data_IF_712515645542
#
_entry.id   IF_712515645542
#
_cell.length_a   1.000
_cell.length_b   1.000
_cell.length_c   1.000
_cell.angle_alpha   90.00
_cell.angle_beta   90.00
_cell.angle_gamma   90.00
#
_symmetry.space_group_name_H-M   'P 1'
#
loop_
_entity.id
_entity.type
_entity.pdbx_description
1 polymer ?
#
# COMPACT_ATOMS: atom_id res chain seq x y z
N UNK A 1 -22.37 34.95 -11.74
CA UNK A 1 -20.94 34.70 -12.09
C UNK A 1 -20.38 34.48 -13.05
N UNK A 2 -19.66 35.32 -13.17
CA UNK A 2 -18.73 35.82 -14.84
C UNK A 2 -17.78 34.31 -14.92
N UNK A 3 -17.21 34.65 -16.34
CA UNK A 3 -16.79 33.71 -17.25
C UNK A 3 -15.44 33.54 -16.52
N UNK A 4 -14.85 34.52 -15.86
CA UNK A 4 -13.20 34.60 -15.43
C UNK A 4 -13.86 33.36 -14.19
N UNK A 5 -14.75 33.34 -13.43
CA UNK A 5 -14.50 32.38 -12.34
C UNK A 5 -15.01 31.18 -12.59
N UNK A 6 -15.26 30.63 -13.54
CA UNK A 6 -15.69 29.56 -14.51
C UNK A 6 -14.49 29.16 -14.42
N UNK A 7 -13.81 29.70 -15.21
CA UNK A 7 -12.08 29.30 -15.58
C UNK A 7 -11.45 28.83 -14.64
N UNK A 8 -11.47 30.09 -13.91
CA UNK A 8 -10.61 29.75 -12.24
C UNK A 8 -10.61 28.45 -12.15
N UNK A 9 -12.01 28.12 -11.60
CA UNK A 9 -12.94 26.73 -10.84
C UNK A 9 -12.27 25.43 -12.04
N UNK A 10 -12.59 26.26 -13.05
CA UNK A 10 -11.87 24.99 -14.00
C UNK A 10 -10.47 24.32 -13.97
N UNK A 11 -9.47 25.74 -13.77
CA UNK A 11 -7.99 24.83 -13.53
C UNK A 11 -7.63 24.46 -12.08
N UNK A 12 -8.36 25.02 -11.14
CA UNK A 12 -8.62 24.40 -9.89
C UNK A 12 -8.80 22.90 -9.70
N UNK A 13 -10.04 23.08 -10.30
CA UNK A 13 -10.10 21.08 -10.57
C UNK A 13 -9.26 20.36 -11.00
N UNK A 14 -8.56 20.70 -12.10
CA UNK A 14 -8.01 19.97 -13.53
C UNK A 14 -6.27 20.40 -12.38
N UNK A 15 -6.08 20.86 -11.73
CA UNK A 15 -5.07 20.48 -10.59
C UNK A 15 -4.70 19.64 -9.77
N UNK A 16 -6.40 19.47 -9.17
CA UNK A 16 -6.38 19.03 -8.10
C UNK A 16 -6.47 17.34 -8.44
N UNK A 17 -6.79 17.43 -9.44
CA UNK A 17 -6.44 15.74 -10.05
C UNK A 17 -5.46 15.15 -10.95
N UNK A 18 -4.96 16.68 -11.46
CA UNK A 18 -3.52 15.97 -11.56
C UNK A 18 -2.48 15.28 -10.05
N UNK A 19 -2.60 16.23 -8.87
CA UNK A 19 -2.01 16.06 -7.51
C UNK A 19 -2.86 14.76 -7.34
N UNK A 20 -3.75 13.96 -7.08
CA UNK A 20 -3.93 12.89 -7.40
C UNK A 20 -4.13 11.93 -8.12
N UNK A 21 -3.59 11.89 -9.60
CA UNK A 21 -2.74 11.27 -10.49
C UNK A 21 -1.51 10.90 -10.26
N UNK A 22 -0.62 12.21 -10.06
CA UNK A 22 0.49 12.29 -9.48
C UNK A 22 1.45 11.09 -8.01
N UNK A 23 0.39 11.36 -7.53
CA UNK A 23 0.49 10.38 -6.01
C UNK A 23 0.43 9.42 -5.91
N UNK A 24 -0.18 8.77 -7.16
CA UNK A 24 -0.32 7.16 -7.91
C UNK A 24 1.01 7.27 -8.93
N UNK A 25 2.06 7.29 -8.18
CA UNK A 25 3.36 6.97 -8.51
C UNK A 25 3.37 5.37 -8.82
N UNK A 26 3.73 4.80 -10.17
CA UNK A 26 3.41 3.35 -10.21
C UNK A 26 4.94 3.08 -9.93
N UNK A 27 4.89 3.35 -8.49
CA UNK A 27 6.56 2.48 -7.76
C UNK A 27 5.87 0.95 -7.93
N UNK A 28 7.32 0.14 -8.22
CA UNK A 28 7.04 -1.00 -8.32
C UNK A 28 7.45 -1.74 -6.46
N UNK A 29 6.34 -2.79 -6.39
CA UNK A 29 7.08 -2.94 -4.72
C UNK A 29 7.39 -4.09 -5.03
N UNK A 30 9.03 -3.97 -4.13
CA UNK A 30 10.04 -4.80 -4.04
C UNK A 30 9.40 -6.49 -4.47
N UNK A 31 10.67 -7.11 -5.22
CA UNK A 31 10.46 -8.92 -4.92
C UNK A 31 11.29 -9.00 -3.21
N UNK A 32 11.70 -8.61 -2.83
CA UNK A 32 11.74 -9.20 -1.68
C UNK A 32 10.70 -9.04 -0.35
N UNK A 33 10.35 -7.92 -0.36
CA UNK A 33 9.26 -7.28 0.36
C UNK A 33 7.72 -7.75 0.09
N UNK A 34 7.51 -7.74 -1.65
CA UNK A 34 6.27 -9.00 -1.80
C UNK A 34 6.80 -10.38 -1.26
N UNK A 35 7.73 -10.85 -1.49
CA UNK A 35 8.17 -12.26 -0.94
C UNK A 35 8.16 -12.33 0.70
N UNK A 36 8.27 -11.43 1.71
CA UNK A 36 8.23 -11.36 2.97
C UNK A 36 6.42 -11.43 3.09
N UNK A 37 5.63 -10.43 2.45
CA UNK A 37 4.23 -10.51 2.16
C UNK A 37 3.43 -11.51 2.06
N UNK A 38 3.99 -12.43 1.33
CA UNK A 38 3.62 -13.67 0.98
C UNK A 38 3.74 -14.97 1.96
N UNK A 39 4.93 -14.67 2.19
CA UNK A 39 5.40 -16.18 3.62
C UNK A 39 4.69 -14.94 4.52
N UNK A 40 4.04 -14.13 5.00
CA UNK A 40 3.40 -13.76 6.16
C UNK A 40 2.13 -13.79 5.87
N UNK A 41 1.31 -13.72 5.12
CA UNK A 41 0.17 -14.35 4.29
C UNK A 41 0.18 -15.97 4.71
N UNK A 42 0.72 -16.55 4.37
CA UNK A 42 1.54 -17.92 4.74
C UNK A 42 1.18 -18.53 6.11
N UNK A 43 1.52 -17.59 6.79
CA UNK A 43 1.75 -17.97 8.20
C UNK A 43 0.43 -17.89 9.02
N UNK A 44 -0.33 -16.87 8.36
CA UNK A 44 -1.67 -16.80 8.80
C UNK A 44 -2.85 -17.98 8.80
N UNK A 45 -3.59 -17.85 9.25
CA UNK A 45 -4.59 -19.14 8.68
C UNK A 45 -6.19 -18.35 7.99
N UNK A 46 -6.19 -17.28 8.16
CA UNK A 46 -7.38 -16.61 7.31
C UNK A 46 -6.93 -15.58 6.60
N UNK A 47 -7.00 -15.59 5.40
CA UNK A 47 -7.05 -14.55 3.79
C UNK A 47 -7.25 -13.10 4.77
N UNK A 48 -5.99 -12.76 4.38
CA UNK A 48 -6.10 -10.82 4.50
C UNK A 48 -7.06 -10.25 3.50
N UNK A 49 -8.40 -9.44 4.13
CA UNK A 49 -9.11 -9.13 3.00
C UNK A 49 -8.37 -7.58 2.65
N UNK A 50 -8.50 -7.61 1.49
CA UNK A 50 -7.86 -6.63 0.65
C UNK A 50 -6.21 -6.85 0.14
N UNK A 51 -5.77 -8.04 0.32
CA UNK A 51 -4.54 -8.10 -0.69
C UNK A 51 -4.25 -9.55 -1.49
N UNK A 52 -4.10 -8.91 -2.81
CA UNK A 52 -3.84 -9.48 -3.56
C UNK A 52 -2.87 -10.81 -3.82
N UNK A 53 -2.64 -11.78 -3.45
CA UNK A 53 -1.38 -13.05 -3.39
C UNK A 53 -0.97 -13.26 -5.02
N UNK A 54 -1.87 -12.64 -5.77
CA UNK A 54 -1.67 -13.05 -7.01
C UNK A 54 -0.22 -12.55 -7.69
N UNK A 55 0.53 -13.23 -8.52
CA UNK A 55 1.85 -12.45 -8.90
C UNK A 55 2.06 -11.28 -10.04
N UNK A 56 1.02 -10.84 -9.99
CA UNK A 56 0.95 -9.56 -10.90
C UNK A 56 0.38 -8.21 -10.00
N UNK A 57 -0.20 -8.61 -9.06
CA UNK A 57 -0.27 -7.22 -7.92
C UNK A 57 0.71 -6.76 -7.50
N UNK A 58 0.66 -5.33 -7.42
CA UNK A 58 1.81 -4.35 -6.67
C UNK A 58 1.36 -4.35 -5.32
N UNK A 59 2.44 -4.92 -4.19
CA UNK A 59 1.75 -4.75 -2.93
C UNK A 59 1.66 -3.70 -2.29
N UNK A 60 2.49 -2.64 -2.95
CA UNK A 60 1.88 -1.19 -2.56
C UNK A 60 0.37 -0.45 -2.53
N UNK A 61 -0.31 -1.61 -3.57
CA UNK A 61 -1.75 -1.24 -3.53
C UNK A 61 -2.86 -1.74 -2.59
N UNK A 62 -2.31 -2.90 -2.07
CA UNK A 62 -2.78 -3.18 -1.02
C UNK A 62 -3.36 -2.38 0.01
N UNK A 63 -4.61 -3.31 0.71
CA UNK A 63 -4.98 -2.50 1.94
C UNK A 63 -3.80 -2.43 2.98
N UNK A 64 -3.91 -1.38 3.90
CA UNK A 64 -3.09 -1.11 5.05
C UNK A 64 -1.37 -1.18 4.77
N UNK A 65 -1.44 -1.05 3.42
CA UNK A 65 0.11 -1.18 3.23
C UNK A 65 0.95 0.28 2.64
N UNK A 66 1.44 0.59 3.43
CA UNK A 66 2.68 2.10 2.99
C UNK A 66 3.85 1.58 2.08
N UNK A 67 3.80 2.60 1.46
CA UNK A 67 5.27 2.21 0.69
C UNK A 67 5.51 3.54 0.21
N UNK A 68 7.18 3.51 0.22
CA UNK A 68 7.82 4.65 -0.01
C UNK A 68 9.30 3.98 -0.96
N UNK A 69 9.18 5.10 -1.86
CA UNK A 69 10.37 5.35 -3.03
C UNK A 69 11.72 5.03 -2.40
N UNK A 70 12.29 4.26 -3.39
CA UNK A 70 13.96 4.41 -2.39
C UNK A 70 14.55 5.68 -2.46
N UNK A 71 14.20 6.38 -3.72
CA UNK A 71 14.86 7.39 -3.66
C UNK A 71 14.55 8.43 -1.98
N UNK A 72 13.51 8.61 -1.84
CA UNK A 72 12.69 9.60 -0.90
C UNK A 72 12.87 8.53 0.71
N UNK A 73 13.89 7.00 0.62
CA UNK A 73 14.68 7.15 1.25
C UNK A 73 16.03 7.08 1.57
N UNK A 74 16.67 7.54 0.31
CA UNK A 74 18.00 7.77 0.18
C UNK A 74 18.69 6.44 0.08
N UNK A 75 17.54 5.46 -1.08
CA UNK A 75 18.53 3.94 -1.02
C UNK A 75 18.50 3.98 -2.45
N UNK A 76 19.94 4.07 -2.85
CA UNK A 76 20.52 3.73 -4.48
C UNK A 76 20.14 2.65 -5.46
N UNK A 77 19.02 2.09 -5.03
CA UNK A 77 18.06 1.28 -5.52
C UNK A 77 17.55 1.66 -6.98
N UNK A 78 17.14 0.93 -7.95
CA UNK A 78 16.61 1.44 -9.40
C UNK A 78 15.46 2.52 -8.39
N UNK A 79 15.32 3.33 -8.91
CA UNK A 79 14.25 5.14 -9.06
C UNK A 79 13.11 4.50 -9.14
N UNK A 80 12.53 3.42 -9.63
CA UNK A 80 11.00 3.07 -9.67
C UNK A 80 10.80 1.41 -8.69
N UNK A 81 11.77 1.25 -7.86
CA UNK A 81 11.29 0.89 -7.10
C UNK A 81 11.25 1.04 -5.62
N UNK A 82 10.06 0.73 -4.46
CA UNK A 82 9.17 1.06 -3.82
C UNK A 82 9.76 0.11 -2.60
N UNK A 83 9.62 0.85 -1.48
CA UNK A 83 9.70 -0.48 0.05
C UNK A 83 8.53 -0.31 0.64
N UNK A 84 8.15 -1.25 1.27
CA UNK A 84 7.19 -1.24 2.32
C UNK A 84 7.92 -0.91 3.50
N UNK A 85 7.39 0.11 3.87
CA UNK A 85 7.63 1.19 4.99
C UNK A 85 6.44 0.85 6.47
N UNK A 86 5.45 0.76 6.42
CA UNK A 86 4.27 0.40 7.08
C UNK A 86 3.62 -0.54 7.01
N UNK A 87 3.17 -1.36 7.70
CA UNK A 87 1.90 -2.80 7.48
C UNK A 87 1.00 -2.25 8.43
N UNK A 88 0.17 -1.77 7.94
CA UNK A 88 -1.45 -1.82 9.44
C UNK A 88 -2.71 -2.79 9.10
N UNK A 89 -2.60 -3.68 9.67
CA UNK A 89 -3.27 -5.07 9.90
C UNK A 89 -4.44 -4.58 10.25
N UNK A 90 -5.16 -3.47 10.60
CA UNK A 90 -6.03 -2.94 11.71
C UNK A 90 -6.23 -3.73 13.24
N UNK A 91 -7.24 -3.57 13.69
CA UNK A 91 -8.26 -4.49 14.98
C UNK A 91 -8.52 -5.93 14.39
N UNK A 92 -7.65 -6.64 12.93
CA UNK A 92 -8.11 -7.50 12.50
C UNK A 92 -7.47 -9.07 13.41
N UNK A 93 -8.26 -9.55 13.96
CA UNK A 93 -7.77 -10.98 14.78
C UNK A 93 -6.79 -11.95 13.87
N UNK A 94 -5.61 -12.08 13.69
CA UNK A 94 -4.76 -12.89 13.26
C UNK A 94 -4.54 -13.93 13.73
N UNK A 95 -4.85 -15.47 13.71
CA UNK A 95 -4.60 -16.25 14.14
C UNK A 95 -3.55 -16.80 13.04
N UNK A 96 -2.06 -17.34 14.08
CA UNK A 96 -1.57 -18.10 12.81
C UNK A 96 -1.63 -19.75 12.31
N UNK A 97 -1.63 -19.92 11.38
CA UNK A 97 -1.71 -21.29 11.31
C UNK A 97 -1.72 -23.00 11.80
N UNK A 98 -0.27 -22.07 13.49
CA UNK A 98 -0.23 -23.12 14.15
C UNK A 98 -0.80 -22.64 15.58
N UNK A 99 -2.07 -21.89 15.37
CA UNK A 99 -2.89 -21.54 16.01
C UNK A 99 -2.11 -21.03 17.33
N UNK A 100 -1.17 -20.37 17.35
CA UNK A 100 -0.60 -19.12 17.72
C UNK A 100 -1.14 -18.09 17.78
N UNK A 101 -1.42 -16.62 18.24
CA UNK A 101 -1.91 -15.37 17.79
C UNK A 101 -0.79 -14.90 17.73
N UNK A 102 -0.91 -14.16 16.81
CA UNK A 102 0.31 -13.18 15.76
C UNK A 102 0.01 -12.14 16.13
N UNK A 103 -0.88 -11.50 16.46
CA UNK A 103 -1.17 -10.07 16.92
C UNK A 103 -2.55 -9.94 17.63
N UNK A 104 -2.87 -9.29 18.60
CA UNK A 104 -3.81 -9.48 19.79
C UNK A 104 -4.72 -10.51 20.10
N UNK A 105 -4.79 -11.54 20.62
CA UNK A 105 -5.50 -12.45 20.98
C UNK A 105 -5.73 -12.14 22.80
N UNK A 106 -7.01 -10.98 22.34
CA UNK A 106 -8.06 -10.80 23.65
C UNK A 106 -8.62 -12.52 23.79
N UNK A 107 -8.30 -12.84 24.66
CA UNK A 107 -8.95 -14.10 25.12
C UNK A 107 -9.99 -13.56 26.18
N UNK A 108 -11.39 -13.94 25.94
CA UNK A 108 -12.12 -14.34 26.81
C UNK A 108 -13.02 -15.75 27.12
#
# INVERSE_FOLDING_TARGET
>A
MGILEFWVVLIVLGFCLQAQVLNSQNFTCSSNDLKALRDFVSAVESPIGGWDTDSSSNCCNWVGITCKSSSSLGLNYPLNSSRVVHVELGQRRLRSRSGSCLADCSIS
#
